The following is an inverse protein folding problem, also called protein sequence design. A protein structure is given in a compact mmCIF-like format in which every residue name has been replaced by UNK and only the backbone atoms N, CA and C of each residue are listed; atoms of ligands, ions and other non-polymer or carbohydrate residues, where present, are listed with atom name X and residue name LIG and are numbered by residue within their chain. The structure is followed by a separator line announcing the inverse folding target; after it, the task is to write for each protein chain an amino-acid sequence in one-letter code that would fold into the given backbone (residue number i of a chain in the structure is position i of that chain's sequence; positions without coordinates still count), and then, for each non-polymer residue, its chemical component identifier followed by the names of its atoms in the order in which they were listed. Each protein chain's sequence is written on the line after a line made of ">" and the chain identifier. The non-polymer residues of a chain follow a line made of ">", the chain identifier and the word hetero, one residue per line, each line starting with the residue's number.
data_IF_329252712395
#
_entry.id   IF_329252712395
#
_cell.length_a   1.000
_cell.length_b   1.000
_cell.length_c   1.000
_cell.angle_alpha   90.00
_cell.angle_beta   90.00
_cell.angle_gamma   90.00
#
_symmetry.space_group_name_H-M   'P 1'
#
loop_
_entity.id
_entity.type
_entity.pdbx_description
1 polymer ?
#
# COMPACT_ATOMS: atom_id res chain seq x y z
N UNK A 1 -17.32 70.88 49.38
CA UNK A 1 -17.43 70.37 48.16
C UNK A 1 -17.59 68.93 47.40
N UNK A 2 -18.10 68.09 47.79
CA UNK A 2 -19.30 67.86 47.04
C UNK A 2 -19.07 66.87 45.73
N UNK A 3 -19.24 65.60 46.02
CA UNK A 3 -19.20 64.70 44.40
C UNK A 3 -19.95 63.48 44.73
N UNK A 4 -21.21 63.58 45.23
CA UNK A 4 -21.82 62.78 43.81
C UNK A 4 -22.13 61.26 44.44
N UNK A 5 -22.85 61.21 44.76
CA UNK A 5 -23.84 59.60 45.04
C UNK A 5 -24.07 59.68 43.13
N UNK A 6 -23.95 57.97 42.82
CA UNK A 6 -24.55 57.73 41.92
C UNK A 6 -25.12 55.94 42.05
N UNK A 7 -26.00 55.48 42.54
CA UNK A 7 -26.38 54.54 42.40
C UNK A 7 -27.05 53.73 40.87
N UNK A 8 -26.42 52.52 40.55
CA UNK A 8 -27.31 51.68 39.37
C UNK A 8 -27.40 50.13 39.70
N UNK A 9 -28.38 49.94 39.57
CA UNK A 9 -28.96 48.62 39.77
C UNK A 9 -28.61 47.57 39.41
N UNK A 10 -28.52 46.52 39.80
CA UNK A 10 -28.16 44.98 39.65
C UNK A 10 -29.39 44.48 38.23
N UNK A 11 -28.26 44.24 37.20
CA UNK A 11 -29.38 43.77 36.24
C UNK A 11 -29.00 42.26 35.71
N UNK A 12 -29.60 41.47 36.21
CA UNK A 12 -28.83 40.64 35.57
C UNK A 12 -29.58 39.53 34.43
N UNK A 13 -28.32 39.12 33.93
CA UNK A 13 -28.24 38.67 32.48
C UNK A 13 -27.97 37.33 32.86
N UNK A 14 -29.09 36.25 32.39
CA UNK A 14 -28.83 35.13 32.51
C UNK A 14 -28.54 34.82 31.28
N UNK A 15 -26.99 34.31 31.08
CA UNK A 15 -26.31 33.77 30.35
C UNK A 15 -27.49 32.53 30.56
N UNK A 16 -28.04 32.63 28.79
CA UNK A 16 -28.54 31.06 27.73
C UNK A 16 -27.21 30.43 27.26
N UNK A 17 -26.99 29.98 27.64
CA UNK A 17 -26.06 28.70 27.35
C UNK A 17 -26.82 28.26 26.00
N UNK A 18 -25.82 28.51 24.56
CA UNK A 18 -26.41 28.00 23.51
C UNK A 18 -25.89 26.55 23.84
N UNK A 19 -26.59 25.18 23.89
CA UNK A 19 -26.53 23.66 24.09
C UNK A 19 -26.27 23.89 22.55
N UNK A 20 -25.29 23.19 21.99
CA UNK A 20 -25.15 22.91 20.90
C UNK A 20 -25.80 21.75 20.71
N UNK A 21 -26.50 21.33 19.79
CA UNK A 21 -27.38 20.38 19.90
C UNK A 21 -26.32 19.06 19.46
N UNK A 22 -26.57 17.90 20.44
CA UNK A 22 -25.68 16.57 20.39
C UNK A 22 -25.60 16.50 18.82
N UNK A 23 -24.71 16.77 17.92
CA UNK A 23 -24.41 16.02 17.06
C UNK A 23 -24.79 14.11 16.91
N UNK A 24 -25.81 13.84 16.60
CA UNK A 24 -26.09 12.38 16.53
C UNK A 24 -25.73 11.91 15.33
N UNK A 25 -24.43 11.02 15.20
CA UNK A 25 -23.90 10.38 14.00
C UNK A 25 -22.69 10.60 13.13
N UNK A 26 -21.58 10.56 13.60
CA UNK A 26 -20.44 10.50 12.31
C UNK A 26 -20.87 9.37 11.69
N UNK A 27 -21.26 9.45 10.61
CA UNK A 27 -21.51 8.16 9.81
C UNK A 27 -20.34 8.18 9.34
N UNK A 28 -19.54 7.22 10.05
CA UNK A 28 -17.72 6.16 9.69
C UNK A 28 -18.68 5.57 8.78
N UNK A 29 -18.87 6.44 7.56
CA UNK A 29 -18.97 5.37 5.99
C UNK A 29 -17.51 4.51 6.24
N UNK A 30 -17.47 3.59 6.25
CA UNK A 30 -16.11 2.72 5.65
C UNK A 30 -15.95 2.89 4.40
N UNK A 31 -14.61 3.60 4.11
CA UNK A 31 -14.15 4.02 2.62
C UNK A 31 -13.63 2.79 1.84
N UNK A 32 -14.80 2.67 0.27
CA UNK A 32 -14.36 1.92 -0.30
C UNK A 32 -13.88 2.35 -1.60
N UNK A 33 -12.76 1.68 -2.33
CA UNK A 33 -12.21 2.28 -3.32
C UNK A 33 -13.53 2.02 -4.58
N UNK A 34 -13.27 2.91 -5.99
CA UNK A 34 -14.15 3.47 -6.95
C UNK A 34 -14.38 1.71 -7.22
N UNK A 35 -13.79 1.01 -7.42
CA UNK A 35 -14.17 -0.71 -7.95
C UNK A 35 -14.68 -1.38 -6.63
N UNK A 36 -15.20 -0.56 -5.65
CA UNK A 36 -16.37 -1.69 -4.38
C UNK A 36 -15.38 -2.18 -3.50
N UNK A 37 -15.58 -3.45 -2.96
CA UNK A 37 -15.31 -4.29 -2.41
C UNK A 37 -14.61 -5.56 -3.10
N UNK A 38 -13.53 -5.73 -2.47
CA UNK A 38 -12.36 -6.77 -2.86
C UNK A 38 -13.23 -8.20 -2.70
N UNK A 39 -13.03 -9.08 -3.51
CA UNK A 39 -14.28 -10.51 -3.53
C UNK A 39 -13.56 -11.45 -2.72
N UNK A 40 -13.84 -12.34 -1.72
CA UNK A 40 -13.50 -13.12 -1.22
C UNK A 40 -13.08 -14.12 -2.73
N UNK A 41 -11.68 -14.84 -2.15
CA UNK A 41 -11.55 -15.50 -3.37
C UNK A 41 -11.72 -17.38 -2.64
N UNK A 42 -12.42 -17.96 -3.72
CA UNK A 42 -12.94 -19.19 -3.31
C UNK A 42 -12.31 -20.34 -4.79
N UNK A 43 -12.52 -21.54 -3.86
CA UNK A 43 -12.01 -22.60 -4.72
C UNK A 43 -10.13 -22.34 -5.57
N UNK A 44 -9.81 -21.99 -4.67
CA UNK A 44 -8.46 -21.65 -4.98
C UNK A 44 -7.84 -23.01 -5.26
N UNK A 45 -7.05 -23.42 -6.51
CA UNK A 45 -6.29 -24.41 -6.30
C UNK A 45 -5.28 -25.05 -5.21
N UNK A 46 -4.88 -25.81 -4.86
CA UNK A 46 -3.73 -26.35 -3.52
C UNK A 46 -2.48 -26.06 -4.49
N UNK A 47 -1.76 -24.65 -4.07
CA UNK A 47 -0.64 -24.70 -3.93
C UNK A 47 -0.02 -23.50 -3.22
N UNK A 48 1.64 -23.64 -2.76
CA UNK A 48 2.31 -22.33 -2.13
C UNK A 48 2.88 -22.00 -2.73
N UNK A 49 3.20 -20.60 -2.44
CA UNK A 49 4.09 -19.70 -3.23
C UNK A 49 5.17 -19.08 -1.67
N UNK A 50 6.06 -19.13 -2.24
CA UNK A 50 7.09 -18.10 -1.02
C UNK A 50 7.64 -17.14 -1.57
N UNK A 51 7.75 -15.72 -0.50
CA UNK A 51 8.81 -14.73 -1.29
C UNK A 51 10.02 -14.56 -0.13
N UNK A 52 11.09 -15.22 -0.66
CA UNK A 52 12.00 -14.92 0.12
C UNK A 52 13.03 -13.96 0.54
N UNK A 53 13.37 -13.02 1.10
CA UNK A 53 13.96 -11.78 0.66
C UNK A 53 15.46 -11.99 0.32
N UNK A 54 16.04 -11.59 -0.30
CA UNK A 54 17.33 -11.68 -0.94
C UNK A 54 18.26 -11.55 0.68
N UNK A 55 19.75 -11.45 0.47
CA UNK A 55 20.78 -11.19 1.15
C UNK A 55 21.41 -9.81 1.39
N UNK A 56 20.37 -8.82 0.78
CA UNK A 56 20.57 -7.34 0.08
C UNK A 56 19.65 -6.27 0.68
N UNK A 57 19.91 -5.19 0.91
CA UNK A 57 19.24 -4.81 1.12
C UNK A 57 19.21 -3.29 0.10
N UNK A 58 17.84 -2.78 -0.50
CA UNK A 58 17.23 -1.88 -1.17
C UNK A 58 17.49 -0.68 -0.98
N UNK A 59 17.26 -0.04 0.07
CA UNK A 59 17.70 0.87 0.70
C UNK A 59 18.61 0.84 2.38
N UNK A 60 19.83 1.19 1.67
CA UNK A 60 21.40 1.10 2.33
C UNK A 60 21.29 1.77 3.31
N UNK A 61 20.48 2.71 3.43
CA UNK A 61 20.61 3.71 4.78
C UNK A 61 20.18 3.33 6.05
N UNK A 62 19.50 2.73 6.16
CA UNK A 62 18.91 2.01 7.50
C UNK A 62 20.01 1.07 7.80
N UNK A 63 21.34 0.44 7.34
CA UNK A 63 21.84 -0.20 7.61
C UNK A 63 21.79 -1.47 8.62
N UNK A 64 20.54 -1.96 7.51
CA UNK A 64 20.04 -3.01 8.09
C UNK A 64 20.05 -4.47 6.75
N UNK A 65 19.84 -5.79 6.93
CA UNK A 65 19.56 -6.43 5.99
C UNK A 65 18.26 -7.26 6.32
N UNK A 66 17.31 -6.82 5.80
CA UNK A 66 15.87 -7.40 6.60
C UNK A 66 16.08 -9.10 5.67
N UNK A 67 15.98 -10.30 6.74
CA UNK A 67 15.99 -11.47 6.08
C UNK A 67 14.58 -12.06 6.67
N UNK A 68 14.69 -13.66 5.84
CA UNK A 68 13.63 -14.38 6.09
C UNK A 68 12.59 -14.36 4.88
N UNK A 69 11.20 -14.76 5.04
CA UNK A 69 10.53 -15.00 4.09
C UNK A 69 8.74 -15.17 4.75
N UNK A 70 8.19 -14.49 3.23
CA UNK A 70 6.59 -14.59 3.75
C UNK A 70 6.15 -16.23 2.70
N UNK A 71 5.12 -17.17 3.23
CA UNK A 71 4.41 -17.84 2.25
C UNK A 71 3.16 -17.73 2.20
N UNK A 72 2.23 -17.76 1.08
CA UNK A 72 0.93 -18.13 1.00
C UNK A 72 1.03 -19.64 0.45
N UNK A 73 -0.34 -19.99 1.37
CA UNK A 73 -0.80 -21.55 0.84
C UNK A 73 -2.24 -21.21 0.61
N UNK A 74 -2.81 -22.03 -0.04
CA UNK A 74 -4.31 -22.18 -0.15
C UNK A 74 -4.64 -22.93 0.92
N UNK A 75 -5.78 -22.32 1.25
CA UNK A 75 -6.90 -23.21 2.90
C UNK A 75 -7.05 -23.97 1.76
N UNK A 76 -7.22 -25.41 2.67
CA UNK A 76 -7.51 -26.80 2.40
C UNK A 76 -9.08 -26.66 1.86
N UNK A 77 -10.45 -26.03 2.18
CA UNK A 77 -11.63 -25.97 1.93
C UNK A 77 -11.60 -24.84 1.12
N UNK A 78 -10.40 -24.16 -0.10
CA UNK A 78 -10.42 -23.32 -1.20
C UNK A 78 -10.57 -21.95 -1.19
N UNK A 79 -10.68 -21.75 0.52
CA UNK A 79 -11.04 -20.04 0.53
C UNK A 79 -10.26 -19.23 1.06
N UNK A 80 -9.56 -18.31 0.01
CA UNK A 80 -8.35 -16.92 0.63
C UNK A 80 -7.35 -18.07 0.99
N UNK A 81 -6.57 -17.64 1.60
CA UNK A 81 -4.64 -18.47 1.48
C UNK A 81 -4.34 -18.28 3.10
N UNK A 82 -3.79 -18.88 3.20
CA UNK A 82 -2.88 -18.84 4.73
C UNK A 82 -1.59 -18.39 4.30
N UNK A 83 -1.51 -16.87 4.91
CA UNK A 83 -0.26 -16.39 5.25
C UNK A 83 0.57 -16.60 6.38
N UNK A 84 1.94 -16.90 6.06
CA UNK A 84 2.73 -17.35 7.38
C UNK A 84 4.31 -16.46 6.94
N UNK A 85 4.44 -15.67 7.76
CA UNK A 85 5.52 -14.39 7.94
C UNK A 85 6.53 -14.88 9.21
N UNK A 86 8.08 -14.75 8.45
CA UNK A 86 8.66 -15.06 8.98
C UNK A 86 9.81 -13.90 8.50
N UNK A 87 9.91 -12.40 9.10
CA UNK A 87 10.81 -11.47 9.05
C UNK A 87 11.99 -11.09 10.00
N UNK A 88 13.00 -11.00 10.36
CA UNK A 88 13.87 -10.28 10.99
C UNK A 88 14.49 -9.53 10.20
N UNK A 89 15.78 -9.14 11.19
CA UNK A 89 17.17 -8.02 11.40
C UNK A 89 16.31 -7.00 10.96
N UNK A 90 15.02 -6.69 11.40
CA UNK A 90 14.42 -4.63 10.85
C UNK A 90 15.72 -3.70 11.91
N UNK A 91 15.69 -2.68 11.02
CA UNK A 91 16.21 -1.64 11.41
C UNK A 91 16.29 -1.13 12.60
N UNK A 92 16.28 -0.29 13.13
CA UNK A 92 16.28 0.55 14.63
C UNK A 92 14.43 0.64 14.66
N UNK A 93 13.39 0.36 15.45
CA UNK A 93 12.37 0.54 15.38
C UNK A 93 11.99 2.05 15.86
N UNK A 94 12.92 2.50 16.98
CA UNK A 94 12.70 3.94 17.32
C UNK A 94 12.87 5.29 16.25
N UNK A 95 13.45 4.72 15.09
CA UNK A 95 13.88 5.47 13.85
C UNK A 95 12.84 5.32 12.78
N UNK A 96 12.57 4.12 12.27
CA UNK A 96 12.19 3.68 10.73
C UNK A 96 10.65 2.81 11.40
N UNK A 97 10.45 2.57 12.45
CA UNK A 97 8.96 1.97 12.49
C UNK A 97 7.87 3.07 12.89
N UNK A 98 6.60 2.21 12.09
CA UNK A 98 6.19 0.93 11.51
C UNK A 98 6.85 0.89 10.53
N UNK A 99 7.01 -0.56 10.30
CA UNK A 99 7.38 -1.15 9.12
C UNK A 99 6.09 -1.70 8.59
N UNK A 100 5.68 -1.77 7.13
CA UNK A 100 4.76 -2.26 6.72
C UNK A 100 5.33 -2.93 5.44
N UNK A 101 4.76 -3.71 4.73
CA UNK A 101 4.54 -5.03 3.92
C UNK A 101 3.20 -5.40 3.36
N UNK A 102 3.62 -5.24 2.09
CA UNK A 102 2.79 -5.14 0.75
C UNK A 102 2.64 -6.11 -0.15
N UNK A 103 1.72 -7.32 -0.71
CA UNK A 103 1.96 -7.39 -2.29
C UNK A 103 2.07 -6.37 -2.97
N UNK A 104 2.94 -6.16 -4.05
CA UNK A 104 2.55 -5.03 -5.55
C UNK A 104 2.35 -6.13 -6.48
N UNK A 105 2.12 -5.10 -7.66
CA UNK A 105 1.31 -5.32 -8.26
C UNK A 105 2.03 -6.02 -9.81
N UNK A 106 3.73 -5.72 -9.72
CA UNK A 106 4.44 -6.70 -10.42
C UNK A 106 5.77 -6.82 -10.00
N UNK A 107 6.24 -8.17 -10.95
CA UNK A 107 7.72 -9.23 -10.07
C UNK A 107 8.08 -7.80 -9.90
N UNK A 108 9.02 -8.13 -9.15
CA UNK A 108 10.61 -7.58 -8.98
C UNK A 108 11.87 -8.23 -10.25
N UNK A 109 12.23 -7.01 -10.74
CA UNK A 109 12.84 -7.49 -12.13
C UNK A 109 14.41 -7.89 -11.55
N UNK A 110 14.95 -8.11 -12.43
CA UNK A 110 16.56 -9.46 -12.31
C UNK A 110 17.45 -8.40 -11.37
N UNK A 111 17.82 -6.95 -11.77
CA UNK A 111 18.58 -6.16 -10.90
C UNK A 111 18.02 -6.01 -9.50
N UNK A 112 16.84 -6.37 -9.24
CA UNK A 112 16.60 -5.76 -7.89
C UNK A 112 15.92 -4.57 -7.53
N UNK A 113 15.12 -4.15 -8.03
CA UNK A 113 14.99 -2.82 -8.04
C UNK A 113 13.45 -2.80 -7.71
N UNK A 114 13.31 -2.79 -6.48
CA UNK A 114 12.32 -2.53 -5.28
C UNK A 114 11.07 -1.94 -6.11
N UNK A 115 11.57 -0.49 -6.62
CA UNK A 115 10.70 0.54 -7.66
C UNK A 115 9.97 -0.27 -8.30
N UNK A 116 10.23 -0.84 -9.18
CA UNK A 116 9.63 -1.46 -10.40
C UNK A 116 8.62 -1.79 -10.31
N UNK A 117 8.35 -2.77 -8.77
CA UNK A 117 7.17 -3.65 -8.50
C UNK A 117 5.48 -2.59 -8.80
N UNK A 118 5.96 -1.08 -8.91
CA UNK A 118 5.13 -0.13 -9.02
C UNK A 118 4.42 -0.26 -7.71
N UNK A 119 2.70 0.13 -7.64
CA UNK A 119 1.82 0.35 -6.49
C UNK A 119 1.50 -0.86 -5.39
N UNK A 120 0.68 -1.02 -5.07
CA UNK A 120 0.83 -2.38 -4.35
C UNK A 120 -0.73 -2.98 -5.21
N UNK A 121 -1.23 -4.20 -4.56
CA UNK A 121 -1.96 -4.88 -5.42
C UNK A 121 -3.29 -4.76 -4.97
N UNK A 122 -4.15 -3.78 -6.20
CA UNK A 122 -5.44 -2.72 -5.71
C UNK A 122 -6.41 -2.71 -6.89
N UNK A 123 -7.28 -4.02 -6.27
CA UNK A 123 -7.73 -4.44 -7.46
C UNK A 123 -9.37 -3.00 -7.71
N UNK A 124 -9.78 -2.55 -6.47
CA UNK A 124 -10.60 -1.97 -6.10
C UNK A 124 -10.51 -0.39 -6.27
N UNK A 125 -9.04 0.19 -6.38
CA UNK A 125 -8.62 1.57 -6.77
C UNK A 125 -8.89 2.50 -5.35
N UNK A 126 -8.67 1.61 -3.98
CA UNK A 126 -9.10 1.88 -3.17
C UNK A 126 -7.78 3.47 -2.58
N UNK A 127 -6.40 3.40 -3.28
CA UNK A 127 -5.37 3.81 -3.36
C UNK A 127 -4.68 4.36 -2.16
N UNK A 128 -3.55 4.58 -1.67
CA UNK A 128 -2.39 4.57 -0.98
C UNK A 128 -2.99 5.82 0.24
N UNK A 129 -3.85 6.77 0.09
CA UNK A 129 -3.81 7.99 0.58
C UNK A 129 -4.67 7.54 1.85
N UNK A 130 -5.48 6.28 1.99
CA UNK A 130 -6.46 6.48 3.25
C UNK A 130 -5.69 4.95 3.52
N UNK A 131 -5.37 4.81 5.28
CA UNK A 131 -5.37 3.78 5.75
C UNK A 131 -6.37 2.38 5.26
N UNK A 132 -5.95 1.31 5.74
CA UNK A 132 -7.18 0.02 5.30
C UNK A 132 -7.57 0.47 6.75
N UNK A 133 -8.99 -0.07 7.05
CA UNK A 133 -9.89 -0.07 7.95
C UNK A 133 -9.94 -1.98 8.46
N UNK A 134 -9.40 -2.15 9.59
CA UNK A 134 -9.53 -3.68 9.49
C UNK A 134 -10.74 -4.00 10.07
N UNK A 135 -11.61 -3.10 10.53
CA UNK A 135 -13.45 -3.59 10.75
C UNK A 135 -13.71 -4.17 9.57
N UNK A 136 -12.91 -3.63 8.35
CA UNK A 136 -13.82 -3.90 6.93
C UNK A 136 -12.80 -4.42 6.34
N UNK A 137 -12.02 -5.28 6.47
CA UNK A 137 -10.89 -5.87 5.39
C UNK A 137 -11.11 -5.94 4.25
N UNK A 138 -12.54 -6.02 3.62
CA UNK A 138 -13.09 -5.99 1.89
C UNK A 138 -13.38 -4.96 1.85
N UNK A 139 -12.68 -3.41 2.09
CA UNK A 139 -12.58 -2.41 1.46
C UNK A 139 -10.77 -2.11 1.46
N UNK A 140 -9.79 -2.59 1.66
CA UNK A 140 -8.84 -2.46 1.74
C UNK A 140 -8.04 -2.95 0.54
N UNK A 141 -6.95 -2.69 0.00
CA UNK A 141 -6.05 -3.28 -0.95
C UNK A 141 -5.94 -4.52 -1.09
N UNK A 142 -6.45 -5.80 -1.73
CA UNK A 142 -6.05 -6.59 -1.86
C UNK A 142 -4.38 -7.11 -1.19
N UNK A 143 -3.94 -6.82 -1.65
CA UNK A 143 -2.03 -6.42 -1.51
C UNK A 143 -1.79 -5.96 0.27
N UNK A 144 -2.77 -5.32 0.36
CA UNK A 144 -1.85 -4.51 2.08
C UNK A 144 -2.18 -5.53 3.26
N UNK A 145 -0.93 -6.46 3.40
CA UNK A 145 -1.17 -7.47 4.36
C UNK A 145 -1.09 -7.26 5.85
N UNK A 146 -0.04 -5.58 5.67
CA UNK A 146 0.07 -5.02 7.19
C UNK A 146 -1.10 -3.97 7.40
N UNK A 147 -1.76 -3.36 6.85
CA UNK A 147 -2.59 -2.64 6.78
C UNK A 147 -3.59 -3.79 7.76
N UNK A 148 -4.07 -4.79 6.94
CA UNK A 148 -5.27 -5.86 7.21
C UNK A 148 -4.95 -6.61 8.77
N UNK A 149 -3.54 -6.92 9.09
CA UNK A 149 -3.45 -8.21 10.21
C UNK A 149 -2.18 -7.32 10.91
N UNK A 150 -1.72 -6.54 10.59
CA UNK A 150 -1.02 -5.95 11.74
C UNK A 150 0.51 -5.43 10.85
N UNK A 151 1.16 -4.07 11.57
CA UNK A 151 2.44 -3.27 11.26
C UNK A 151 3.43 -4.52 12.16
N UNK A 152 4.72 -4.03 11.25
CA UNK A 152 5.80 -4.83 12.35
C UNK A 152 6.40 -3.45 13.39
N UNK A 153 6.33 -3.81 14.56
CA UNK A 153 6.66 -2.51 15.61
C UNK A 153 7.93 -2.78 16.42
N UNK A 154 8.52 -4.26 15.56
CA UNK A 154 9.99 -4.41 16.39
C UNK A 154 11.08 -4.88 15.58
N UNK A 155 12.12 -5.77 15.70
CA UNK A 155 12.96 -5.93 15.42
C UNK A 155 13.34 -7.44 14.06
N UNK A 156 11.27 -7.56 14.54
CA UNK A 156 11.22 -9.25 13.90
C UNK A 156 9.43 -9.18 13.83
N UNK A 157 9.11 -9.94 12.92
CA UNK A 157 7.74 -10.47 12.49
C UNK A 157 7.46 -12.49 12.69
N UNK A 158 7.13 -12.87 13.26
CA UNK A 158 6.84 -14.16 13.32
C UNK A 158 5.22 -14.37 13.61
N UNK A 159 4.43 -14.42 12.37
CA UNK A 159 3.39 -15.27 12.51
C UNK A 159 2.20 -15.55 11.44
N UNK A 160 1.42 -15.99 11.75
CA UNK A 160 0.09 -16.77 10.83
C UNK A 160 -1.13 -16.32 10.48
N UNK A 161 -1.71 -15.79 9.77
CA UNK A 161 -3.21 -15.49 9.10
C UNK A 161 -4.09 -16.16 8.03
N UNK A 162 -4.79 -16.13 7.86
CA UNK A 162 -5.78 -16.04 7.21
C UNK A 162 -6.10 -14.89 6.34
N UNK A 163 -5.73 -15.02 5.03
CA UNK A 163 -6.67 -13.45 3.69
C UNK A 163 -6.89 -14.22 2.87
N UNK A 164 -8.45 -13.49 2.91
CA UNK A 164 -9.35 -14.19 2.25
C UNK A 164 -9.17 -12.86 0.69
N UNK A 165 -8.58 -12.45 0.91
CA UNK A 165 -8.57 -11.06 -0.44
C UNK A 165 -8.03 -11.89 -1.55
N UNK A 166 -6.47 -12.81 -1.44
CA UNK A 166 -5.79 -13.78 -2.58
C UNK A 166 -6.13 -14.59 -3.13
N UNK A 167 -5.90 -14.80 -3.85
CA UNK A 167 -5.90 -16.17 -4.92
C UNK A 167 -4.79 -16.99 -5.55
N UNK A 168 -4.31 -18.00 -5.48
CA UNK A 168 -3.33 -19.08 -5.50
C UNK A 168 -3.99 -19.69 -7.10
N UNK A 169 -4.87 -19.31 -7.95
CA UNK A 169 -5.44 -19.33 -9.12
C UNK A 169 -4.45 -18.45 -10.44
N UNK A 170 -3.76 -18.73 -11.18
CA UNK A 170 -3.44 -18.71 -12.15
C UNK A 170 -4.07 -17.85 -12.93
N UNK A 171 -4.34 -16.25 -13.24
CA UNK A 171 -4.85 -15.59 -14.28
C UNK A 171 -6.12 -15.05 -13.57
N UNK A 172 -6.44 -15.26 -11.91
CA UNK A 172 -7.01 -14.18 -11.27
C UNK A 172 -6.66 -13.46 -11.39
N UNK A 173 -7.19 -11.92 -11.20
CA UNK A 173 -6.74 -10.84 -11.09
C UNK A 173 -6.18 -10.59 -9.32
N UNK A 174 -6.84 -11.58 -8.43
CA UNK A 174 -5.83 -11.49 -7.00
C UNK A 174 -5.06 -12.67 -7.23
N UNK A 175 -4.56 -13.02 -8.24
CA UNK A 175 -3.96 -13.99 -8.17
C UNK A 175 -2.21 -13.74 -7.42
N UNK A 176 -2.05 -13.62 -6.47
CA UNK A 176 -0.36 -13.46 -6.10
C UNK A 176 0.88 -14.21 -6.50
N UNK A 177 0.63 -14.94 -6.79
CA UNK A 177 1.80 -15.71 -7.15
C UNK A 177 3.00 -15.42 -8.23
N UNK A 178 2.78 -14.77 -9.33
CA UNK A 178 3.03 -14.09 -9.67
C UNK A 178 3.87 -12.64 -9.64
N UNK A 179 3.55 -11.58 -8.46
CA UNK A 179 3.34 -10.62 -7.91
C UNK A 179 4.87 -10.46 -6.76
N UNK A 180 5.18 -9.67 -6.59
CA UNK A 180 6.48 -9.44 -5.22
C UNK A 180 5.94 -8.93 -3.95
N UNK A 181 6.55 -9.44 -3.06
CA UNK A 181 6.95 -8.99 -1.37
C UNK A 181 7.27 -7.67 -1.49
N UNK A 182 6.71 -6.41 -1.11
CA UNK A 182 7.96 -5.35 -0.27
C UNK A 182 7.68 -4.97 0.54
N UNK A 183 8.76 -4.82 1.45
CA UNK A 183 8.76 -4.13 3.00
C UNK A 183 9.38 -2.68 2.80
N UNK A 184 8.36 -1.94 3.72
CA UNK A 184 8.48 -0.65 3.47
C UNK A 184 8.63 0.07 5.26
N UNK A 185 9.42 1.44 5.05
CA UNK A 185 9.60 1.53 6.42
C UNK A 185 8.27 2.77 6.36
N UNK A 186 8.23 3.27 8.15
CA UNK A 186 7.09 4.33 8.01
C UNK A 186 7.00 5.89 7.23
N UNK A 187 7.65 5.94 6.46
CA UNK A 187 8.04 7.13 5.53
C UNK A 187 7.45 6.87 3.53
N UNK A 188 6.94 5.00 3.81
CA UNK A 188 7.03 4.59 2.51
C UNK A 188 8.27 4.33 1.26
N UNK A 189 9.15 4.25 2.39
CA UNK A 189 10.70 4.12 1.05
C UNK A 189 10.69 2.31 1.76
N UNK A 190 10.71 1.57 0.27
CA UNK A 190 10.57 0.36 0.13
C UNK A 190 12.34 0.39 0.52
N UNK A 191 12.65 -0.96 1.73
CA UNK A 191 13.70 -1.65 2.62
C UNK A 191 14.26 -2.56 1.20
N UNK A 192 13.28 -3.90 1.45
CA UNK A 192 13.78 -5.13 0.82
C UNK A 192 12.54 -5.66 -0.28
N UNK A 193 12.86 -6.32 -1.07
CA UNK A 193 11.14 -6.97 -2.07
C UNK A 193 11.89 -8.29 -2.44
N UNK A 194 10.83 -8.95 -3.03
CA UNK A 194 11.00 -10.76 -3.27
C UNK A 194 9.84 -10.88 -3.81
N UNK A 195 10.26 -12.02 -5.34
CA UNK A 195 9.13 -11.73 -5.64
C UNK A 195 8.59 -13.66 -5.18
N UNK A 196 7.32 -13.89 -5.19
CA UNK A 196 6.76 -15.05 -4.89
C UNK A 196 6.75 -16.02 -6.29
N UNK A 197 7.37 -17.36 -5.62
CA UNK A 197 7.26 -18.15 -6.01
C UNK A 197 6.94 -19.66 -6.04
N UNK A 198 6.35 -20.27 -6.65
CA UNK A 198 5.83 -21.42 -6.78
C UNK A 198 6.75 -22.79 -5.66
N UNK A 199 6.83 -23.14 -4.37
CA UNK A 199 7.43 -24.20 -4.26
C UNK A 199 6.51 -25.67 -3.97
N UNK A 200 5.24 -25.53 -4.11
CA UNK A 200 4.35 -26.56 -3.93
C UNK A 200 3.14 -26.75 -4.73
N UNK A 201 2.63 -27.74 -5.55
CA UNK A 201 1.57 -27.24 -6.00
C UNK A 201 0.79 -28.32 -7.69
N UNK A 202 0.10 -28.09 -7.83
CA UNK A 202 -0.49 -28.87 -8.98
C UNK A 202 0.07 -28.79 -10.63
N UNK A 203 0.49 -27.28 -10.50
CA UNK A 203 0.95 -26.39 -12.18
C UNK A 203 2.29 -26.91 -11.99
N UNK A 204 2.70 -26.80 -13.10
CA UNK A 204 4.27 -26.90 -13.67
C UNK A 204 5.31 -25.66 -12.99
N UNK A 205 5.91 -26.22 -12.55
CA UNK A 205 6.96 -25.22 -11.73
C UNK A 205 7.75 -24.03 -12.73
N UNK A 206 7.04 -23.22 -12.75
CA UNK A 206 8.06 -22.27 -14.08
C UNK A 206 9.20 -21.68 -12.88
N UNK A 207 10.01 -22.47 -13.41
CA UNK A 207 11.46 -22.04 -13.29
C UNK A 207 11.89 -20.92 -14.34
N UNK A 208 12.44 -20.10 -13.50
CA UNK A 208 12.79 -19.16 -14.51
C UNK A 208 13.17 -18.53 -16.17
N UNK A 209 12.77 -18.15 -16.63
CA UNK A 209 13.12 -18.07 -18.38
C UNK A 209 12.10 -16.71 -18.93
N UNK A 210 13.10 -15.94 -19.03
CA UNK A 210 13.29 -14.00 -19.20
C UNK A 210 11.90 -14.41 -20.09
N UNK A 211 10.88 -13.71 -20.08
CA UNK A 211 9.82 -13.07 -20.86
C UNK A 211 9.11 -11.66 -20.16
N UNK A 212 9.33 -10.51 -20.84
CA UNK A 212 9.16 -9.21 -20.40
C UNK A 212 7.59 -9.51 -20.79
N UNK A 213 6.94 -9.08 -19.96
CA UNK A 213 5.07 -9.17 -19.62
C UNK A 213 5.38 -7.60 -20.31
N UNK A 214 4.09 -7.71 -21.30
CA UNK A 214 4.09 -6.61 -22.02
C UNK A 214 2.91 -5.67 -20.68
N UNK A 215 3.08 -4.80 -20.62
CA UNK A 215 2.11 -3.87 -19.93
C UNK A 215 0.59 -4.12 -19.61
N UNK A 216 0.30 -4.73 -19.24
CA UNK A 216 -1.73 -4.27 -19.40
C UNK A 216 -1.72 -2.95 -18.73
N UNK A 217 -2.19 -2.25 -19.52
CA UNK A 217 -2.17 -0.84 -18.83
C UNK A 217 -3.43 -0.78 -18.07
N UNK A 218 -2.96 -0.76 -17.15
CA UNK A 218 -3.58 -0.31 -15.94
C UNK A 218 -3.56 1.20 -15.83
N UNK A 219 -4.58 2.06 -16.18
CA UNK A 219 -4.16 3.47 -15.92
C UNK A 219 -4.37 3.77 -14.62
N UNK A 220 -3.35 4.09 -13.88
CA UNK A 220 -3.16 4.56 -12.87
C UNK A 220 -2.70 6.45 -13.00
N UNK A 221 -4.13 7.20 -13.31
CA UNK A 221 -4.38 8.73 -13.31
C UNK A 221 -3.50 9.55 -11.95
N UNK A 222 -2.14 9.52 -12.13
CA UNK A 222 -1.08 9.81 -11.08
C UNK A 222 -1.13 11.42 -12.09
N UNK A 223 -2.27 12.47 -12.47
CA UNK A 223 -1.51 13.82 -12.92
C UNK A 223 -0.78 14.42 -12.14
N UNK A 224 0.65 14.84 -12.87
CA UNK A 224 1.23 15.87 -12.97
C UNK A 224 1.37 16.41 -13.80
N UNK A 225 0.98 17.97 -13.56
CA UNK A 225 1.30 18.98 -14.11
C UNK A 225 2.65 19.38 -15.01
N UNK A 226 2.97 18.74 -16.25
CA UNK A 226 3.85 18.51 -16.67
C UNK A 226 3.75 19.90 -17.69
N UNK A 227 4.12 21.08 -17.28
CA UNK A 227 4.27 22.48 -18.24
C UNK A 227 5.18 21.72 -19.70
N UNK A 228 4.31 22.06 -20.78
CA UNK A 228 4.42 21.18 -22.15
C UNK A 228 5.47 22.29 -22.91
N UNK A 229 6.63 21.51 -23.06
CA UNK A 229 7.96 22.10 -24.30
C UNK A 229 7.51 21.65 -25.66
N UNK A 230 6.50 22.61 -26.32
CA UNK A 230 6.31 22.97 -27.56
C UNK A 230 6.84 23.87 -28.59
N UNK A 231 7.55 22.90 -29.24
CA UNK A 231 8.10 23.46 -30.45
C UNK A 231 7.75 25.37 -30.75
N UNK A 232 9.11 25.99 -31.02
CA UNK A 232 8.86 26.96 -31.76
C UNK A 232 10.00 26.32 -32.70
N UNK A 233 9.78 26.64 -34.15
CA UNK A 233 10.09 26.63 -35.43
C UNK A 233 10.78 27.58 -36.40
N UNK A 234 12.13 28.30 -36.91
CA UNK A 234 12.53 29.20 -37.58
C UNK A 234 12.16 30.61 -37.83
N UNK A 235 12.30 31.54 -37.52
CA UNK A 235 12.55 32.48 -38.67
C UNK A 235 14.18 33.09 -38.57
N UNK A 236 14.73 32.79 -39.55
CA UNK A 236 16.07 33.05 -40.09
C UNK A 236 15.45 34.67 -40.55
N UNK A 237 15.97 35.74 -39.98
CA UNK A 237 16.56 37.23 -40.21
C UNK A 237 17.85 37.19 -40.68
N UNK A 238 17.60 36.97 -42.13
CA UNK A 238 19.33 37.68 -42.46
C UNK A 238 19.73 38.92 -42.74
N UNK A 239 20.41 39.37 -41.74
CA UNK A 239 20.90 40.50 -41.97
C UNK A 239 22.28 40.48 -42.62
N UNK A 240 21.71 41.57 -44.16
CA UNK A 240 22.62 41.90 -45.30
C UNK A 240 22.87 43.38 -45.54
N UNK A 241 23.59 43.46 -45.24
CA UNK A 241 24.10 45.02 -45.27
C UNK A 241 23.23 46.08 -46.11
N UNK A 242 23.44 47.63 -46.26
CA UNK A 242 24.13 48.67 -46.68
C UNK A 242 23.08 49.89 -45.94
N UNK A 243 24.03 50.69 -46.56
CA UNK A 243 24.01 52.26 -46.32
C UNK A 243 23.82 52.83 -44.78
#
# INVERSE_FOLDING_TARGET
>A
MHAKNFLVAVGGIALVSAQVPPTTGILSTTLSGPGGNATIQTSNPPATYIAALPPTNFDPATGSVITGSVTGTANANGTGILISVNLTSFPSPALYSPFVYHIHTLPVPADGNCTATLGHLDLTDRGEYHPCEVAAPQTCQAGDLAGKHRNIMGTELVTSYQELYLSTTPGSPYFFGDKSLVVHRSNTTRLTCANFVLVQGNGTASGTGGATPTPSAFMGAAGKDGVNALLVGLVAVACAMLL
#
